data_IF_429501187909
#
_entry.id   IF_429501187909
#
_cell.length_a   1.000
_cell.length_b   1.000
_cell.length_c   1.000
_cell.angle_alpha   90.00
_cell.angle_beta   90.00
_cell.angle_gamma   90.00
#
_symmetry.space_group_name_H-M   'P 1'
#
loop_
_entity.id
_entity.type
_entity.pdbx_description
1 polymer ?
#
# COMPACT_ATOMS: atom_id res chain seq x y z
N UNK A 1 2.29 31.97 2.76
CA UNK A 1 2.61 30.98 1.44
C UNK A 1 2.82 29.57 2.46
N UNK A 2 1.94 28.85 1.88
CA UNK A 2 1.50 27.57 2.70
C UNK A 2 2.63 26.58 2.83
N UNK A 3 3.08 26.01 4.26
CA UNK A 3 4.40 25.55 3.86
C UNK A 3 3.98 24.18 3.37
N UNK A 4 4.61 23.31 2.73
CA UNK A 4 4.92 21.90 2.25
C UNK A 4 3.92 21.25 2.88
N UNK A 5 4.03 20.96 4.29
CA UNK A 5 3.04 20.19 5.38
C UNK A 5 1.65 20.71 5.02
N UNK A 6 1.40 21.78 4.93
CA UNK A 6 0.23 22.52 4.85
C UNK A 6 -0.31 22.15 3.54
N UNK A 7 0.25 22.01 2.14
CA UNK A 7 0.35 21.51 1.32
C UNK A 7 -0.29 20.25 1.14
N UNK A 8 0.61 19.21 1.82
CA UNK A 8 0.57 17.92 1.75
C UNK A 8 -0.73 16.97 2.31
N UNK A 9 -0.96 17.66 3.71
CA UNK A 9 -1.72 17.69 4.72
C UNK A 9 -3.54 17.55 3.82
N UNK A 10 -4.05 19.21 2.80
CA UNK A 10 -4.72 19.16 1.92
C UNK A 10 -4.74 18.01 1.00
N UNK A 11 -3.68 17.97 -0.12
CA UNK A 11 -3.91 16.82 -0.91
C UNK A 11 -4.11 15.44 -0.22
N UNK A 12 -3.82 14.71 0.60
CA UNK A 12 -4.24 13.64 1.72
C UNK A 12 -5.56 14.13 1.93
N UNK A 13 -6.43 15.33 2.49
CA UNK A 13 -7.55 15.50 2.54
C UNK A 13 -8.59 15.17 1.79
N UNK A 14 -8.42 15.33 0.48
CA UNK A 14 -9.06 15.26 -0.82
C UNK A 14 -9.46 13.88 -0.87
N UNK A 15 -8.46 13.18 -0.70
CA UNK A 15 -7.96 11.48 -1.08
C UNK A 15 -8.95 10.75 0.47
N UNK A 16 -8.54 11.38 1.38
CA UNK A 16 -9.12 10.89 2.68
C UNK A 16 -11.02 11.34 2.48
N UNK A 17 -11.44 12.13 1.46
CA UNK A 17 -12.71 12.14 1.40
C UNK A 17 -13.52 11.68 0.14
N UNK A 18 -12.48 10.92 -0.30
CA UNK A 18 -13.34 9.69 -1.17
C UNK A 18 -12.97 10.63 -2.98
N UNK A 19 -12.68 12.03 -3.07
CA UNK A 19 -12.23 12.83 -3.96
C UNK A 19 -11.14 11.74 -4.53
N UNK A 20 -11.07 11.52 -5.68
CA UNK A 20 -9.22 11.59 -6.44
C UNK A 20 -8.76 12.65 -6.73
N UNK A 21 -8.36 13.71 -6.13
CA UNK A 21 -7.57 14.79 -6.57
C UNK A 21 -6.59 14.36 -8.23
N UNK A 22 -6.83 15.77 -8.60
CA UNK A 22 -6.25 15.86 -10.35
C UNK A 22 -5.24 16.83 -9.92
N UNK A 23 -3.86 15.91 -10.04
CA UNK A 23 -2.22 16.54 -9.19
C UNK A 23 -2.30 17.82 -9.99
N UNK A 24 -2.58 17.89 -11.48
CA UNK A 24 -2.20 18.87 -12.28
C UNK A 24 -3.17 20.18 -11.73
N UNK A 25 -4.20 20.30 -11.52
CA UNK A 25 -5.24 21.54 -11.27
C UNK A 25 -4.46 21.70 -9.95
N UNK A 26 -4.52 21.11 -9.05
CA UNK A 26 -3.99 21.24 -7.29
C UNK A 26 -2.60 21.64 -7.75
N UNK A 27 -1.31 21.71 -8.19
CA UNK A 27 -0.46 22.25 -8.29
C UNK A 27 -0.53 23.32 -9.00
N UNK A 28 -1.23 23.81 -10.16
CA UNK A 28 -1.79 24.89 -11.05
C UNK A 28 -2.35 26.10 -9.76
N UNK A 29 -3.16 25.38 -8.78
CA UNK A 29 -3.91 26.31 -8.04
C UNK A 29 -2.80 27.19 -7.20
N UNK A 30 -1.67 26.35 -6.69
CA UNK A 30 -0.71 26.52 -5.83
C UNK A 30 0.37 27.83 -6.11
N UNK A 31 0.19 28.65 -7.22
CA UNK A 31 0.81 29.51 -8.17
C UNK A 31 2.63 29.62 -7.40
N UNK A 32 3.37 28.59 -7.08
CA UNK A 32 4.59 28.24 -6.73
C UNK A 32 5.58 28.85 -7.73
N UNK A 33 6.28 29.15 -7.19
CA UNK A 33 8.05 29.20 -8.06
C UNK A 33 8.18 28.31 -8.28
N UNK A 34 8.91 27.77 -10.08
CA UNK A 34 9.56 26.71 -10.42
C UNK A 34 10.83 25.80 -9.51
N UNK A 35 11.09 26.18 -8.66
CA UNK A 35 11.78 25.68 -7.58
C UNK A 35 10.93 25.14 -6.32
N UNK A 36 10.13 25.79 -5.77
CA UNK A 36 9.45 25.15 -5.11
C UNK A 36 8.35 24.34 -5.76
N UNK A 37 7.65 24.56 -6.56
CA UNK A 37 6.65 23.88 -7.50
C UNK A 37 7.67 22.26 -7.90
N UNK A 38 8.84 22.10 -8.06
CA UNK A 38 9.38 20.96 -8.24
C UNK A 38 9.31 20.27 -6.84
N UNK A 39 9.67 20.68 -5.90
CA UNK A 39 9.78 20.02 -4.60
C UNK A 39 8.37 19.70 -4.11
N UNK A 40 7.55 20.31 -4.16
CA UNK A 40 6.27 20.18 -3.66
C UNK A 40 5.85 19.01 -4.55
N UNK A 41 5.79 18.63 -5.74
CA UNK A 41 6.14 17.85 -6.96
C UNK A 41 6.36 16.36 -6.66
N UNK A 42 7.38 16.49 -6.35
CA UNK A 42 7.89 15.52 -5.67
C UNK A 42 7.19 14.38 -4.65
N UNK A 43 6.80 15.39 -3.51
CA UNK A 43 6.09 14.92 -2.22
C UNK A 43 4.25 14.44 -2.71
N UNK A 44 4.41 15.57 -3.60
CA UNK A 44 2.93 15.29 -4.17
C UNK A 44 2.48 13.69 -4.95
N UNK A 45 3.46 13.43 -5.91
CA UNK A 45 4.14 12.51 -6.53
C UNK A 45 3.82 11.22 -5.79
N UNK A 46 4.49 11.32 -4.48
CA UNK A 46 4.31 10.02 -3.61
C UNK A 46 3.31 9.40 -2.94
N UNK A 47 2.48 10.89 -2.69
CA UNK A 47 1.19 10.49 -1.88
C UNK A 47 0.70 9.56 -2.98
N UNK A 48 -0.03 10.30 -4.13
CA UNK A 48 -0.55 10.19 -5.07
C UNK A 48 -0.40 8.41 -5.41
N UNK A 49 0.85 8.29 -5.88
CA UNK A 49 1.20 6.74 -5.77
C UNK A 49 1.06 5.89 -4.81
N UNK A 50 0.66 6.11 -3.62
CA UNK A 50 0.58 5.78 -2.53
C UNK A 50 -0.82 5.15 -2.00
N UNK A 51 -1.79 6.25 -2.82
CA UNK A 51 -3.14 6.17 -2.41
C UNK A 51 -3.66 5.39 -3.74
N UNK A 52 -3.11 5.22 -5.07
CA UNK A 52 -3.21 4.76 -6.28
C UNK A 52 -3.04 3.28 -5.91
N UNK A 53 -1.98 2.87 -5.42
CA UNK A 53 -1.46 2.01 -5.26
C UNK A 53 -2.33 0.85 -3.86
N UNK A 54 -2.54 1.75 -3.15
CA UNK A 54 -3.95 1.03 -2.41
C UNK A 54 -4.97 0.83 -2.94
N UNK A 55 -5.92 1.71 -4.03
CA UNK A 55 -6.65 1.67 -4.47
C UNK A 55 -6.98 0.34 -5.59
N UNK A 56 -5.62 0.22 -6.42
CA UNK A 56 -5.00 -0.85 -7.06
C UNK A 56 -5.45 -2.60 -6.30
N UNK A 57 -4.91 -2.81 -5.58
CA UNK A 57 -4.96 -3.68 -4.89
C UNK A 57 -5.87 -3.96 -4.29
N UNK A 58 -7.30 -3.10 -4.06
CA UNK A 58 -8.70 -3.16 -3.27
C UNK A 58 -9.27 -3.70 -4.60
N UNK A 59 -9.14 -3.26 -5.93
CA UNK A 59 -9.98 -3.94 -7.34
C UNK A 59 -9.12 -5.52 -7.78
N UNK A 60 -7.97 -5.55 -7.45
CA UNK A 60 -7.68 -6.90 -7.99
C UNK A 60 -7.96 -8.06 -7.01
N UNK A 61 -9.13 -7.48 -6.13
CA UNK A 61 -9.91 -9.19 -5.63
C UNK A 61 -9.88 -10.21 -7.49
N UNK A 62 -9.98 -11.51 -6.94
CA UNK A 62 -10.72 -12.15 -8.12
C UNK A 62 -11.69 -12.52 -7.36
N UNK A 63 -13.11 -12.72 -7.96
CA UNK A 63 -14.03 -12.98 -7.69
C UNK A 63 -15.43 -12.50 -8.80
N UNK A 64 -15.04 -12.99 -10.32
CA UNK A 64 -16.27 -12.81 -11.01
C UNK A 64 -15.64 -13.89 -12.20
N UNK A 65 -16.51 -14.70 -12.77
CA UNK A 65 -16.67 -15.91 -14.25
C UNK A 65 -16.12 -14.76 -15.11
N UNK A 66 -15.40 -16.08 -15.66
CA UNK A 66 -14.71 -15.16 -17.29
C UNK A 66 -15.70 -16.07 -18.34
N UNK A 67 -16.60 -15.94 -17.84
CA UNK A 67 -17.82 -16.31 -19.10
C UNK A 67 -18.90 -14.82 -19.56
N UNK A 68 -18.37 -13.47 -19.61
CA UNK A 68 -19.01 -12.90 -20.25
C UNK A 68 -18.41 -11.83 -21.39
N UNK A 69 -17.72 -12.45 -22.42
CA UNK A 69 -17.14 -11.49 -23.57
C UNK A 69 -18.27 -11.05 -24.17
N UNK A 70 -18.62 -9.40 -24.31
CA UNK A 70 -18.97 -8.08 -24.85
C UNK A 70 -17.94 -7.10 -25.09
N UNK A 71 -17.63 -7.23 -25.83
CA UNK A 71 -16.97 -5.49 -26.78
C UNK A 71 -16.62 -4.54 -25.36
N UNK A 72 -14.96 -4.17 -25.22
CA UNK A 72 -14.29 -3.37 -25.53
C UNK A 72 -12.93 -3.27 -25.56
N UNK A 73 -12.64 -2.68 -26.85
CA UNK A 73 -11.00 -3.23 -27.42
C UNK A 73 -10.48 -2.13 -26.78
N UNK A 74 -10.17 -2.38 -25.36
CA UNK A 74 -8.87 -1.86 -24.69
C UNK A 74 -8.14 -2.49 -25.24
N UNK A 75 -7.01 -0.98 -25.69
CA UNK A 75 -5.66 -1.49 -25.72
C UNK A 75 -4.70 -1.68 -24.64
N UNK A 76 -4.09 -2.95 -25.12
CA UNK A 76 -3.39 -3.64 -24.25
C UNK A 76 -2.12 -3.39 -22.97
N UNK A 77 -2.18 -3.38 -21.67
CA UNK A 77 -1.45 -2.99 -21.27
C UNK A 77 -1.53 -2.00 -20.14
N UNK A 78 -2.52 -2.30 -19.36
CA UNK A 78 -2.52 -2.01 -17.96
C UNK A 78 -2.86 -2.99 -17.11
N UNK A 79 -2.51 -4.10 -16.39
CA UNK A 79 -2.62 -4.86 -14.91
C UNK A 79 -1.87 -3.90 -13.77
N UNK A 80 -2.95 -2.87 -13.19
CA UNK A 80 -2.89 -2.33 -12.46
C UNK A 80 -1.98 -2.03 -11.17
N UNK A 81 -0.66 -1.65 -11.82
CA UNK A 81 0.38 -1.68 -11.32
C UNK A 81 0.51 0.26 -11.63
N UNK A 82 0.43 0.64 -10.57
CA UNK A 82 0.81 2.38 -10.55
C UNK A 82 2.31 2.47 -10.41
N UNK A 83 3.02 3.16 -11.61
CA UNK A 83 4.45 3.44 -11.89
C UNK A 83 4.61 5.06 -11.63
N UNK A 84 5.86 5.47 -11.49
CA UNK A 84 6.43 6.71 -11.60
C UNK A 84 6.37 7.14 -13.05
N UNK A 85 6.27 6.09 -14.14
CA UNK A 85 6.41 5.78 -15.75
C UNK A 85 5.16 7.30 -16.28
N UNK A 86 3.81 7.17 -15.66
CA UNK A 86 2.96 7.91 -15.57
C UNK A 86 3.00 9.40 -15.66
N UNK A 87 3.49 9.93 -14.34
CA UNK A 87 4.22 10.94 -14.03
C UNK A 87 5.15 11.49 -14.86
N UNK A 88 6.17 10.54 -15.05
CA UNK A 88 7.00 10.89 -16.31
C UNK A 88 6.94 11.99 -17.64
N UNK A 89 5.82 10.99 -18.01
CA UNK A 89 4.98 11.73 -19.20
C UNK A 89 4.62 13.13 -19.00
N UNK A 90 4.51 13.47 -18.00
CA UNK A 90 3.60 14.79 -17.63
C UNK A 90 4.38 15.69 -17.11
N UNK A 91 5.82 15.58 -16.17
CA UNK A 91 6.42 16.42 -15.72
C UNK A 91 7.76 15.79 -16.03
N UNK A 92 8.25 16.12 -17.35
CA UNK A 92 9.36 15.08 -17.84
C UNK A 92 10.65 15.77 -17.15
N UNK A 93 10.74 17.32 -17.00
CA UNK A 93 11.67 17.92 -16.28
C UNK A 93 12.07 17.35 -14.54
N UNK A 94 11.17 16.85 -14.42
CA UNK A 94 11.43 16.54 -12.46
C UNK A 94 12.14 15.44 -12.89
N UNK A 95 12.01 14.36 -14.07
CA UNK A 95 12.34 12.75 -14.03
C UNK A 95 13.82 13.25 -15.49
N UNK A 96 14.28 13.99 -15.43
CA UNK A 96 15.43 14.61 -16.23
C UNK A 96 16.59 14.36 -16.12
N UNK A 97 16.74 13.85 -14.71
CA UNK A 97 18.11 13.39 -13.95
C UNK A 97 17.87 12.87 -12.99
N UNK A 98 18.40 11.40 -12.83
CA UNK A 98 18.41 10.13 -12.02
C UNK A 98 18.45 10.72 -10.46
N UNK A 99 19.60 11.34 -10.59
CA UNK A 99 20.24 11.55 -8.90
C UNK A 99 19.22 12.66 -8.12
N UNK A 100 18.31 13.63 -8.96
CA UNK A 100 17.58 14.04 -8.82
C UNK A 100 15.90 14.16 -7.93
N UNK A 101 15.85 12.50 -9.09
CA UNK A 101 14.54 11.90 -8.60
C UNK A 101 14.62 10.88 -8.01
N UNK A 102 15.74 10.05 -7.43
CA UNK A 102 16.15 9.38 -7.10
C UNK A 102 15.29 8.45 -5.53
N UNK A 103 15.34 10.00 -5.00
CA UNK A 103 14.32 9.69 -3.46
C UNK A 103 13.07 9.54 -3.93
N UNK A 104 12.54 9.66 -5.00
CA UNK A 104 11.24 9.33 -5.44
C UNK A 104 11.14 8.81 -6.14
N UNK A 105 12.18 7.62 -6.90
CA UNK A 105 12.34 6.47 -6.89
C UNK A 105 12.18 5.34 -6.20
N UNK A 106 13.03 5.86 -4.71
CA UNK A 106 13.03 4.81 -3.81
C UNK A 106 11.56 4.81 -3.46
N UNK A 107 10.74 6.09 -2.77
CA UNK A 107 9.58 6.41 -2.50
C UNK A 107 8.55 5.00 -3.38
N UNK A 108 8.43 5.02 -4.73
CA UNK A 108 8.17 3.74 -5.32
C UNK A 108 8.23 2.35 -5.10
N UNK A 109 9.58 2.32 -5.17
CA UNK A 109 10.17 0.86 -4.54
C UNK A 109 9.74 0.18 -3.45
N UNK A 110 9.68 1.46 -2.33
CA UNK A 110 8.93 1.89 -1.03
C UNK A 110 7.20 0.93 -0.96
N UNK A 111 6.34 2.06 -1.46
CA UNK A 111 5.20 1.63 -1.82
C UNK A 111 4.65 0.89 -2.20
N UNK A 112 5.72 0.51 -3.29
CA UNK A 112 5.06 -1.47 -3.98
C UNK A 112 5.30 -2.34 -3.17
N UNK A 113 6.46 -2.44 -2.51
CA UNK A 113 7.02 -3.31 -1.40
C UNK A 113 5.61 -3.52 -0.18
N UNK A 114 5.04 -2.36 0.16
CA UNK A 114 4.59 -2.32 1.24
C UNK A 114 2.50 -2.60 0.68
N UNK A 115 2.31 -2.71 -0.07
CA UNK A 115 0.90 -2.91 -1.28
C UNK A 115 1.19 -4.40 -1.89
N UNK A 116 2.31 -4.99 -1.57
CA UNK A 116 2.55 -6.39 -1.57
C UNK A 116 3.40 -6.69 -3.33
N UNK A 117 3.53 -6.01 -3.71
CA UNK A 117 4.21 -6.31 -4.88
C UNK A 117 5.46 -6.50 -4.56
N UNK A 118 6.73 -7.17 -4.85
CA UNK A 118 8.14 -6.79 -4.85
C UNK A 118 9.02 -6.79 -5.82
N UNK A 119 9.45 -5.44 -6.52
CA UNK A 119 9.92 -5.40 -7.77
C UNK A 119 11.62 -6.03 -7.43
N UNK A 120 12.44 -5.85 -8.33
CA UNK A 120 13.75 -6.39 -7.51
C UNK A 120 14.58 -4.56 -8.08
N UNK A 121 15.33 -4.51 -7.09
CA UNK A 121 16.06 -3.13 -7.93
C UNK A 121 16.89 -3.40 -8.60
N UNK A 122 17.01 -3.70 -9.09
CA UNK A 122 17.54 -4.12 -10.84
C UNK A 122 16.47 -3.69 -11.74
N UNK A 123 16.01 -3.86 -11.25
CA UNK A 123 14.37 -2.98 -12.13
C UNK A 123 14.24 -1.62 -12.29
N UNK A 124 14.76 -0.63 -11.10
CA UNK A 124 15.29 0.36 -11.22
C UNK A 124 16.19 0.89 -11.90
N UNK A 125 17.04 0.13 -11.52
CA UNK A 125 18.55 0.51 -11.96
C UNK A 125 18.84 0.09 -13.48
N UNK A 126 18.01 -0.62 -13.81
CA UNK A 126 17.98 -0.50 -15.66
C UNK A 126 16.81 0.29 -16.11
N UNK A 127 15.36 0.51 -15.49
CA UNK A 127 15.26 1.60 -15.99
C UNK A 127 15.34 3.13 -15.89
N UNK A 128 15.92 3.37 -14.47
CA UNK A 128 16.34 4.80 -15.01
C UNK A 128 17.98 5.46 -14.72
N UNK A 129 18.41 3.96 -14.85
CA UNK A 129 19.89 4.53 -15.13
C UNK A 129 20.41 4.20 -14.04
N UNK A 130 22.17 3.90 -13.85
CA UNK A 130 22.40 3.29 -13.06
C UNK A 130 23.60 4.67 -11.91
N UNK A 131 22.83 5.08 -10.87
CA UNK A 131 23.42 6.16 -10.21
C UNK A 131 23.93 5.53 -9.08
N UNK A 132 25.09 5.92 -8.40
CA UNK A 132 25.30 5.95 -7.11
C UNK A 132 24.31 6.51 -5.88
N UNK A 133 23.75 7.64 -6.29
CA UNK A 133 22.77 8.21 -5.53
C UNK A 133 21.43 7.25 -5.32
N UNK A 134 21.33 6.55 -6.54
CA UNK A 134 19.66 6.16 -6.90
C UNK A 134 19.97 4.86 -6.43
N UNK A 135 21.51 3.86 -5.78
CA UNK A 135 21.87 3.07 -5.66
C UNK A 135 21.56 2.88 -4.01
N UNK A 136 22.09 3.78 -3.35
CA UNK A 136 22.41 4.11 -1.84
C UNK A 136 20.89 4.41 -1.26
N UNK A 137 19.80 4.94 -1.95
CA UNK A 137 18.32 5.54 -1.89
C UNK A 137 17.65 4.02 -1.52
N UNK A 138 17.71 3.19 -2.92
CA UNK A 138 17.21 2.03 -2.82
C UNK A 138 17.81 1.13 -1.85
N UNK A 139 18.87 1.15 -1.47
CA UNK A 139 19.88 -0.10 -0.59
C UNK A 139 18.89 0.72 0.85
N UNK A 140 19.44 1.70 1.21
CA UNK A 140 18.48 2.11 2.30
C UNK A 140 16.79 1.45 2.40
N UNK A 141 15.89 1.65 1.56
CA UNK A 141 15.07 1.29 1.42
C UNK A 141 14.98 -0.37 2.03
N UNK A 142 16.08 -0.95 1.29
CA UNK A 142 15.50 -2.39 1.68
C UNK A 142 16.19 -2.64 2.62
N UNK A 143 17.10 -1.76 3.57
CA UNK A 143 17.67 -2.23 4.60
C UNK A 143 16.26 -1.99 5.46
N UNK A 144 15.28 -0.87 5.78
CA UNK A 144 14.17 -0.53 5.91
C UNK A 144 13.32 -1.90 5.99
N UNK A 145 13.15 -2.11 5.22
CA UNK A 145 12.18 -3.39 5.10
C UNK A 145 12.85 -4.71 5.68
N UNK A 146 14.01 -5.08 5.55
CA UNK A 146 14.98 -5.42 5.88
C UNK A 146 14.45 -5.91 7.60
N UNK A 147 14.78 -4.73 8.55
CA UNK A 147 14.90 -4.60 9.60
C UNK A 147 13.07 -4.88 10.01
N UNK A 148 12.22 -4.37 9.16
CA UNK A 148 10.60 -4.34 9.53
C UNK A 148 10.28 -6.12 9.94
N UNK A 149 10.89 -7.25 8.29
CA UNK A 149 10.78 -8.56 8.31
C UNK A 149 11.64 -9.00 9.98
N UNK A 150 12.66 -8.41 10.08
CA UNK A 150 13.55 -8.89 11.26
C UNK A 150 12.68 -8.80 12.34
N UNK A 151 12.46 -7.35 12.91
CA UNK A 151 11.15 -7.74 14.07
C UNK A 151 10.22 -8.00 14.24
N UNK A 152 9.49 -8.40 13.16
CA UNK A 152 8.35 -9.11 13.12
C UNK A 152 8.88 -10.69 13.24
N UNK A 153 9.88 -11.29 12.93
CA UNK A 153 10.92 -12.85 12.54
C UNK A 153 11.12 -12.42 14.54
N UNK A 154 12.07 -11.63 15.11
CA UNK A 154 12.36 -11.60 16.37
C UNK A 154 11.22 -11.81 17.49
N UNK A 155 9.91 -10.75 17.09
CA UNK A 155 8.74 -10.78 18.57
C UNK A 155 7.99 -11.98 17.63
N UNK A 156 8.12 -12.74 17.04
CA UNK A 156 7.99 -14.10 16.89
C UNK A 156 8.90 -15.33 17.71
N UNK A 157 10.03 -14.95 17.75
CA UNK A 157 11.08 -15.91 18.20
C UNK A 157 11.23 -16.05 19.37
N UNK A 158 10.52 -14.69 20.26
CA UNK A 158 10.57 -15.18 22.00
C UNK A 158 9.82 -16.04 22.62
N UNK A 159 9.30 -16.62 22.05
CA UNK A 159 8.29 -18.13 22.23
C UNK A 159 9.06 -19.19 21.58
N UNK A 160 9.80 -19.91 22.84
CA UNK A 160 10.85 -21.07 22.93
C UNK A 160 9.66 -22.21 22.89
N UNK A 161 10.16 -23.65 21.88
CA UNK A 161 9.26 -24.56 22.28
C UNK A 161 9.64 -25.58 22.80
N UNK A 162 9.03 -25.15 24.39
CA UNK A 162 9.18 -26.10 25.53
C UNK A 162 7.92 -25.76 26.13
N UNK A 163 7.49 -27.11 26.19
CA UNK A 163 6.51 -27.80 27.66
C UNK A 163 4.78 -27.16 27.62
N UNK A 164 4.02 -28.54 26.93
CA UNK A 164 3.04 -28.88 27.55
C UNK A 164 2.05 -28.21 26.69
N UNK A 165 1.02 -29.48 26.27
CA UNK A 165 -0.04 -29.30 25.72
C UNK A 165 -1.48 -29.07 26.47
N UNK A 166 -1.96 -27.76 26.30
CA UNK A 166 -3.17 -27.61 26.47
C UNK A 166 -3.59 -26.57 25.03
N UNK A 167 -4.71 -27.06 24.78
CA UNK A 167 -5.36 -26.33 23.34
C UNK A 167 -5.91 -24.76 23.98
N UNK A 168 -4.88 -23.94 23.51
CA UNK A 168 -4.65 -22.66 23.09
C UNK A 168 -5.99 -21.90 23.18
N UNK A 169 -6.49 -21.46 24.48
CA UNK A 169 -7.73 -20.49 24.24
C UNK A 169 -8.41 -19.90 22.92
N UNK A 170 -9.13 -20.36 22.39
CA UNK A 170 -9.53 -20.05 21.37
C UNK A 170 -10.41 -18.68 21.24
N UNK A 171 -9.76 -17.89 21.19
CA UNK A 171 -10.16 -16.73 21.23
C UNK A 171 -11.34 -16.05 19.80
N UNK A 172 -11.69 -16.95 18.81
CA UNK A 172 -12.70 -16.91 17.90
C UNK A 172 -13.55 -18.24 18.04
N UNK A 173 -14.94 -17.56 17.78
CA UNK A 173 -15.77 -18.46 17.43
C UNK A 173 -15.48 -19.63 17.03
N UNK A 174 -16.16 -20.48 17.15
CA UNK A 174 -16.44 -22.30 16.34
C UNK A 174 -17.39 -21.69 15.15
N UNK A 175 -16.74 -21.65 13.67
CA UNK A 175 -17.95 -21.47 12.85
C UNK A 175 -18.94 -22.36 12.55
N UNK A 176 -19.88 -21.93 12.10
CA UNK A 176 -20.55 -20.80 11.72
C UNK A 176 -20.21 -19.60 12.87
N UNK A 177 -20.29 -18.40 12.99
CA UNK A 177 -20.10 -17.58 14.01
C UNK A 177 -20.41 -16.00 13.25
N UNK A 178 -21.10 -15.19 14.40
CA UNK A 178 -21.74 -13.69 13.55
C UNK A 178 -20.19 -12.80 14.70
N UNK A 179 -20.06 -11.97 14.03
CA UNK A 179 -19.26 -10.68 14.37
C UNK A 179 -19.88 -9.04 14.03
N UNK A 180 -20.65 -8.77 14.93
CA UNK A 180 -21.16 -7.67 14.52
C UNK A 180 -22.68 -8.08 13.50
N UNK A 181 -22.21 -6.90 12.06
CA UNK A 181 -22.87 -7.50 10.97
C UNK A 181 -22.87 -8.55 9.85
N UNK A 182 -21.70 -9.09 10.69
CA UNK A 182 -20.60 -9.93 9.48
C UNK A 182 -21.05 -11.34 9.94
N UNK A 183 -21.48 -12.15 9.12
CA UNK A 183 -21.63 -13.91 9.19
C UNK A 183 -20.51 -14.90 8.99
N UNK A 184 -19.83 -14.88 10.14
CA UNK A 184 -18.22 -15.62 9.86
C UNK A 184 -18.74 -16.75 9.00
N UNK A 185 -18.15 -17.15 7.57
CA UNK A 185 -18.47 -18.21 7.24
C UNK A 185 -17.32 -19.05 7.10
N UNK A 186 -15.85 -18.86 7.06
CA UNK A 186 -14.64 -19.86 6.81
C UNK A 186 -13.52 -19.18 7.13
N UNK A 187 -12.61 -19.41 7.84
CA UNK A 187 -11.17 -19.00 8.05
C UNK A 187 -10.50 -19.32 6.35
N UNK A 188 -10.23 -17.98 6.20
CA UNK A 188 -9.41 -17.62 4.57
C UNK A 188 -7.54 -17.67 4.83
N UNK A 189 -7.28 -17.24 5.78
CA UNK A 189 -6.06 -16.81 6.45
C UNK A 189 -5.53 -16.44 8.10
N UNK A 190 -4.56 -16.63 8.41
CA UNK A 190 -4.05 -16.80 9.76
C UNK A 190 -2.31 -15.77 9.54
N UNK A 191 -2.52 -15.05 10.27
CA UNK A 191 -0.65 -14.51 9.75
C UNK A 191 -0.99 -13.78 11.72
N UNK A 192 0.57 -12.98 11.76
CA UNK A 192 0.99 -12.06 12.86
C UNK A 192 0.12 -11.19 13.65
N UNK A 193 -0.44 -10.38 12.43
CA UNK A 193 -1.54 -9.64 12.41
C UNK A 193 -2.62 -9.75 12.94
N UNK A 194 -3.44 -10.87 12.82
CA UNK A 194 -4.56 -11.70 13.05
C UNK A 194 -5.21 -12.24 12.32
N UNK A 195 -6.41 -13.34 12.09
CA UNK A 195 -7.03 -14.04 11.38
C UNK A 195 -8.20 -13.53 10.37
N UNK A 196 -7.97 -13.64 9.21
CA UNK A 196 -9.24 -13.34 8.32
C UNK A 196 -9.97 -14.42 7.34
N UNK A 197 -11.51 -14.21 7.79
CA UNK A 197 -12.12 -14.67 7.49
C UNK A 197 -13.19 -14.79 6.20
N UNK A 198 -13.56 -15.58 5.56
CA UNK A 198 -15.07 -15.18 4.53
C UNK A 198 -15.81 -15.06 5.55
N UNK A 199 -16.73 -13.65 5.23
CA UNK A 199 -17.82 -13.63 5.75
C UNK A 199 -18.96 -13.29 4.94
N UNK A 200 -20.30 -13.08 5.43
CA UNK A 200 -21.40 -11.92 4.66
C UNK A 200 -21.56 -11.12 5.21
N UNK A 201 -22.02 -10.06 4.91
CA UNK A 201 -21.92 -8.22 5.39
C UNK A 201 -23.43 -8.55 4.99
N UNK A 202 -24.78 -8.28 6.46
CA UNK A 202 -26.12 -9.34 6.12
C UNK A 202 -26.26 -8.02 5.85
N UNK A 203 -25.67 -6.74 6.02
CA UNK A 203 -26.27 -5.40 5.59
C UNK A 203 -26.32 -5.13 4.34
N UNK A 204 -25.64 -5.23 3.79
CA UNK A 204 -24.59 -5.16 2.34
C UNK A 204 -25.22 -6.59 1.38
N UNK A 205 -25.53 -7.43 1.92
CA UNK A 205 -25.69 -8.83 1.37
C UNK A 205 -24.95 -9.00 0.54
N UNK A 206 -23.58 -9.50 0.99
CA UNK A 206 -22.43 -10.04 0.19
C UNK A 206 -20.85 -10.33 0.88
N UNK A 207 -20.37 -11.31 -0.27
CA UNK A 207 -19.36 -11.47 0.90
C UNK A 207 -17.93 -10.86 0.84
N UNK A 208 -17.71 -11.00 2.08
CA UNK A 208 -16.02 -10.06 2.48
C UNK A 208 -15.18 -10.66 2.96
N UNK A 209 -13.59 -10.25 2.91
CA UNK A 209 -12.72 -10.79 3.71
C UNK A 209 -12.55 -9.97 4.97
N UNK A 210 -12.86 -10.40 6.55
CA UNK A 210 -12.58 -10.04 7.19
C UNK A 210 -11.70 -10.33 7.87
N UNK A 211 -10.99 -9.07 8.32
CA UNK A 211 -9.62 -9.21 8.89
C UNK A 211 -9.55 -8.95 10.28
N UNK A 212 -9.80 -10.00 11.67
CA UNK A 212 -10.10 -9.71 12.91
C UNK A 212 -8.37 -9.83 13.46
N UNK A 213 -7.87 -8.33 13.93
CA UNK A 213 -6.68 -8.36 14.57
C UNK A 213 -6.39 -9.30 15.84
N UNK A 214 -5.56 -9.95 16.20
CA UNK A 214 -5.37 -10.30 17.36
C UNK A 214 -5.25 -9.12 18.52
N UNK A 215 -5.96 -8.98 19.38
CA UNK A 215 -6.02 -8.05 20.87
C UNK A 215 -5.12 -9.16 21.56
N UNK A 216 -4.10 -8.35 21.82
CA UNK A 216 -2.94 -8.36 22.95
C UNK A 216 -3.93 -8.65 24.06
N UNK A 217 -4.37 -10.36 24.90
CA UNK A 217 -5.55 -9.70 26.29
C UNK A 217 -4.65 -9.79 27.60
N UNK A 218 -3.42 -8.75 27.25
CA UNK A 218 -2.69 -8.67 28.64
C UNK A 218 -2.57 -7.34 29.11
N UNK A 219 -4.12 -6.73 28.62
CA UNK A 219 -4.19 -5.38 29.51
C UNK A 219 -5.04 -5.94 30.52
N UNK A 220 -4.66 -5.35 31.86
CA UNK A 220 -5.08 -5.71 32.48
C UNK A 220 -6.52 -4.66 32.90
N UNK A 221 -7.63 -5.36 33.30
CA UNK A 221 -9.18 -4.08 33.53
C UNK A 221 -8.65 -3.63 35.14
N UNK A 222 -8.74 -2.08 34.53
CA UNK A 222 -8.80 -1.22 35.84
C UNK A 222 -9.80 -0.57 35.48
#
# INVERSE_FOLDING_TARGET
>A
MNSLNQILDQYEQLWQSGVQPQLDQFVESLALSQSDQRAVLSELIAVDLEYQSRLSTTKQKPGTDPSASDFVTVTENTSGIYTLDFYADRWPELFSNTDHCASLIAEEYRIRHRWGDQPQMEEYIQRYGDSAVLRRELEAVQRELALDSREATEKTSLFEPGQQAGKPPQLFPELPAHFGRYELLSLIGKGGMGEVYRARDTQLDREVALKLPRLDQSAPLL
#
